data_IF_110987785312
#
_entry.id   IF_110987785312
#
_cell.length_a   1.000
_cell.length_b   1.000
_cell.length_c   1.000
_cell.angle_alpha   90.00
_cell.angle_beta   90.00
_cell.angle_gamma   90.00
#
_symmetry.space_group_name_H-M   'P 1'
#
loop_
_entity.id
_entity.type
_entity.pdbx_description
1 polymer ?
#
# COMPACT_ATOMS: atom_id res chain seq x y z
N UNK A 1 -4.93 -9.36 -5.62
CA UNK A 1 -4.64 -10.42 -4.66
C UNK A 1 -5.66 -11.10 -5.35
N UNK A 2 -5.34 -12.22 -6.00
CA UNK A 2 -5.69 -13.45 -6.28
C UNK A 2 -7.51 -13.42 -6.15
N UNK A 3 -7.79 -12.60 -7.52
CA UNK A 3 -8.99 -12.18 -7.93
C UNK A 3 -9.84 -10.90 -6.50
N UNK A 4 -9.28 -10.73 -5.14
CA UNK A 4 -10.13 -9.78 -5.00
C UNK A 4 -8.93 -8.56 -4.67
N UNK A 5 -9.82 -7.62 -5.27
CA UNK A 5 -9.12 -5.74 -5.63
C UNK A 5 -9.73 -5.38 -4.23
N UNK A 6 -8.44 -4.29 -3.73
CA UNK A 6 -8.59 -3.42 -2.79
C UNK A 6 -8.58 -2.41 -3.25
N UNK A 7 -9.46 -1.40 -3.28
CA UNK A 7 -8.85 0.08 -4.15
C UNK A 7 -9.07 1.38 -2.94
N UNK A 8 -7.86 1.73 -3.22
CA UNK A 8 -7.88 2.84 -1.86
C UNK A 8 -8.88 3.84 -1.87
N UNK A 9 -9.19 4.24 -0.55
CA UNK A 9 -10.06 5.30 -0.26
C UNK A 9 -11.63 4.56 -0.69
N UNK A 10 -11.86 3.56 -1.08
CA UNK A 10 -12.94 2.91 -1.12
C UNK A 10 -13.52 1.84 -0.13
N UNK A 11 -11.93 0.91 0.11
CA UNK A 11 -12.26 -0.72 0.50
C UNK A 11 -11.95 -0.17 1.66
N UNK A 12 -12.20 -0.54 3.07
CA UNK A 12 -12.21 -0.66 4.29
C UNK A 12 -11.80 -1.87 5.07
N UNK A 13 -11.17 -1.83 6.07
CA UNK A 13 -10.07 -2.49 6.37
C UNK A 13 -10.59 -3.59 7.05
N UNK A 14 -11.81 -3.16 7.62
CA UNK A 14 -13.12 -4.83 8.02
C UNK A 14 -13.43 -5.47 7.00
N UNK A 15 -13.18 -4.49 5.75
CA UNK A 15 -14.08 -5.56 4.78
C UNK A 15 -12.85 -6.46 4.01
N UNK A 16 -11.91 -5.80 4.17
CA UNK A 16 -10.43 -6.89 3.98
C UNK A 16 -10.50 -8.04 4.50
N UNK A 17 -10.60 -7.58 5.97
CA UNK A 17 -10.61 -8.21 7.08
C UNK A 17 -11.23 -9.94 6.70
N UNK A 18 -12.23 -9.57 7.05
CA UNK A 18 -13.72 -10.60 6.66
C UNK A 18 -13.21 -11.65 5.48
N UNK A 19 -13.08 -10.44 4.28
CA UNK A 19 -12.71 -11.34 2.70
C UNK A 19 -11.43 -12.40 3.42
N UNK A 20 -10.22 -12.00 3.74
CA UNK A 20 -9.26 -12.73 4.04
C UNK A 20 -9.49 -14.12 4.81
N UNK A 21 -10.23 -13.55 6.10
CA UNK A 21 -10.71 -14.35 6.90
C UNK A 21 -9.74 -14.93 8.15
N UNK A 22 -8.66 -13.92 8.32
CA UNK A 22 -7.70 -14.03 9.20
C UNK A 22 -6.69 -12.92 9.45
N UNK A 23 -6.47 -12.72 10.71
CA UNK A 23 -5.76 -11.06 10.63
C UNK A 23 -6.20 -10.73 11.66
N UNK A 24 -5.59 -9.65 12.59
CA UNK A 24 -6.28 -8.65 13.05
C UNK A 24 -6.21 -7.06 12.91
N UNK A 25 -7.05 -6.25 13.05
CA UNK A 25 -6.83 -4.69 12.78
C UNK A 25 -5.85 -4.07 13.75
N UNK A 26 -4.59 -4.26 13.62
CA UNK A 26 -3.75 -3.34 14.48
C UNK A 26 -3.83 -1.81 14.32
N UNK A 27 -3.65 -1.23 15.52
CA UNK A 27 -3.85 -0.23 16.15
C UNK A 27 -2.61 0.84 16.52
N UNK A 28 -2.19 2.11 16.21
CA UNK A 28 -0.96 2.93 16.85
C UNK A 28 -1.42 4.50 16.53
N UNK A 29 -0.94 5.51 17.21
CA UNK A 29 -0.96 7.10 17.51
C UNK A 29 -2.31 7.12 17.99
N UNK A 30 -2.01 8.67 17.92
CA UNK A 30 -3.31 9.02 18.03
C UNK A 30 -3.72 10.43 17.49
N UNK A 31 -4.83 10.87 17.96
CA UNK A 31 -5.45 11.95 16.71
C UNK A 31 -5.62 11.64 15.29
N UNK A 32 -4.37 12.69 14.46
CA UNK A 32 -4.01 12.54 12.97
C UNK A 32 -2.79 11.75 12.69
N UNK A 33 -2.11 11.60 14.04
CA UNK A 33 -1.10 10.81 13.35
C UNK A 33 -1.22 8.95 13.55
N UNK A 34 -2.79 8.50 14.15
CA UNK A 34 -3.11 7.31 13.97
C UNK A 34 -3.51 6.74 12.69
N UNK A 35 -2.92 5.35 13.33
CA UNK A 35 -2.75 4.57 11.91
C UNK A 35 -3.80 3.03 12.15
N UNK A 36 -4.46 2.33 11.80
CA UNK A 36 -5.05 0.75 11.52
C UNK A 36 -3.99 0.25 10.65
N UNK A 37 -3.96 -0.78 10.49
CA UNK A 37 -3.29 -1.61 9.93
C UNK A 37 -3.74 -3.01 9.92
N UNK A 38 -4.19 -3.55 8.46
CA UNK A 38 -3.71 -5.49 8.89
C UNK A 38 -2.26 -5.63 7.92
N UNK A 39 -1.65 -7.02 8.64
CA UNK A 39 -0.40 -7.30 8.44
C UNK A 39 -0.41 -8.81 7.48
N UNK A 40 0.39 -9.11 6.93
CA UNK A 40 0.45 -10.45 6.08
C UNK A 40 1.77 -10.88 5.69
N UNK A 41 1.59 -12.25 5.80
CA UNK A 41 2.97 -12.72 5.25
C UNK A 41 2.93 -13.42 3.57
N UNK A 42 3.89 -13.64 2.85
CA UNK A 42 3.35 -14.78 2.07
C UNK A 42 4.87 -15.29 2.30
N UNK A 43 4.55 -16.78 2.49
CA UNK A 43 5.65 -17.62 2.76
C UNK A 43 6.11 -18.75 1.84
N UNK A 44 5.47 -18.35 0.43
CA UNK A 44 5.76 -19.67 -1.03
C UNK A 44 6.91 -19.59 -1.03
N UNK A 45 8.14 -18.22 -1.32
CA UNK A 45 9.36 -18.54 -1.74
C UNK A 45 10.04 -17.72 -0.87
N UNK A 46 11.45 -17.98 -0.53
CA UNK A 46 12.74 -17.37 -0.57
C UNK A 46 12.95 -16.25 -1.83
N UNK A 47 13.02 -15.18 -1.40
CA UNK A 47 12.76 -14.58 -0.12
C UNK A 47 11.25 -14.15 0.34
N UNK A 48 11.03 -14.02 1.52
CA UNK A 48 9.68 -13.54 1.64
C UNK A 48 9.10 -12.38 1.89
N UNK A 49 7.92 -12.96 1.33
CA UNK A 49 7.26 -10.82 1.74
C UNK A 49 6.37 -10.69 2.66
N UNK A 50 5.98 -9.19 2.91
CA UNK A 50 5.46 -8.53 4.34
C UNK A 50 4.58 -7.79 3.70
N UNK A 51 3.22 -8.02 4.00
CA UNK A 51 2.40 -6.84 3.13
C UNK A 51 1.56 -5.96 4.39
N UNK A 52 1.38 -4.85 4.22
CA UNK A 52 0.48 -3.84 5.45
C UNK A 52 -0.50 -3.78 4.43
N UNK A 53 -1.72 -3.38 5.04
CA UNK A 53 -2.82 -3.11 4.23
C UNK A 53 -3.26 -1.77 5.14
N UNK A 54 -3.23 -0.59 4.79
CA UNK A 54 -2.78 0.53 5.76
C UNK A 54 -4.42 1.28 5.81
N UNK A 55 -5.01 2.27 7.01
CA UNK A 55 -5.65 2.98 6.67
C UNK A 55 -5.20 4.49 7.95
N UNK A 56 -4.63 5.11 7.15
CA UNK A 56 -4.60 6.75 8.86
C UNK A 56 -5.71 7.06 8.77
N UNK A 57 -5.67 7.67 9.80
CA UNK A 57 -6.80 7.95 10.83
C UNK A 57 -7.55 9.47 10.15
N UNK A 58 -6.40 10.49 9.63
CA UNK A 58 -7.31 11.53 8.97
C UNK A 58 -7.66 11.34 7.79
N UNK A 59 -7.20 9.99 6.68
CA UNK A 59 -7.95 9.88 5.37
C UNK A 59 -8.66 8.81 5.47
N UNK A 60 -8.49 7.52 6.30
CA UNK A 60 -9.35 6.73 6.31
C UNK A 60 -10.77 7.04 6.73
N UNK A 61 -10.87 7.79 7.94
CA UNK A 61 -11.95 7.82 8.77
C UNK A 61 -12.52 7.47 9.31
N UNK A 62 -14.12 7.28 9.85
CA UNK A 62 -14.35 6.21 10.98
C UNK A 62 -14.94 4.99 10.43
N UNK A 63 -14.58 4.72 8.60
CA UNK A 63 -13.93 3.28 8.23
C UNK A 63 -13.44 2.21 7.73
N UNK A 64 -12.39 3.24 8.18
CA UNK A 64 -10.68 2.89 8.06
C UNK A 64 -10.93 2.65 6.83
N UNK A 65 -11.19 3.20 5.84
CA UNK A 65 -10.48 3.40 4.09
C UNK A 65 -9.60 2.91 4.02
N UNK A 66 -8.63 2.17 3.94
CA UNK A 66 -7.35 1.75 2.87
C UNK A 66 -6.69 3.08 2.05
N UNK A 67 -6.17 3.89 2.68
CA UNK A 67 -5.53 4.53 1.90
C UNK A 67 -3.80 4.61 1.49
N UNK A 68 -3.37 3.64 1.98
CA UNK A 68 -2.17 2.87 2.07
C UNK A 68 -1.80 1.09 1.88
N UNK A 69 -0.96 0.42 0.81
CA UNK A 69 -0.54 -0.54 0.93
C UNK A 69 0.89 -0.40 0.80
N UNK A 70 2.05 -1.22 1.66
CA UNK A 70 3.05 -1.08 1.75
C UNK A 70 3.55 -2.70 1.42
N UNK A 71 4.32 -3.02 0.76
CA UNK A 71 5.05 -4.13 0.75
C UNK A 71 6.37 -4.62 1.14
N UNK A 72 7.19 -5.24 1.48
CA UNK A 72 8.32 -5.78 2.31
C UNK A 72 8.87 -7.01 1.18
N UNK A 73 10.11 -7.08 0.55
CA UNK A 73 10.85 -8.08 0.41
C UNK A 73 12.45 -8.33 1.11
N UNK A 74 11.93 -9.55 1.58
CA UNK A 74 13.80 -9.74 1.81
C UNK A 74 13.99 -11.25 3.07
N UNK A 75 15.01 -11.32 2.99
CA UNK A 75 15.54 -13.04 3.60
C UNK A 75 15.30 -12.29 5.12
N UNK A 76 15.00 -11.46 5.36
CA UNK A 76 15.37 -10.78 7.00
C UNK A 76 13.78 -11.02 7.82
N UNK A 77 12.92 -11.02 6.78
CA UNK A 77 11.05 -11.29 7.77
C UNK A 77 11.34 -12.74 8.54
N UNK A 78 11.02 -12.01 9.60
CA UNK A 78 10.70 -12.77 10.91
C UNK A 78 9.39 -13.44 10.63
N UNK A 79 8.87 -14.68 11.15
CA UNK A 79 7.48 -14.57 11.33
C UNK A 79 6.86 -13.76 12.06
N UNK A 80 6.14 -13.10 12.42
CA UNK A 80 5.02 -12.33 13.34
C UNK A 80 4.19 -12.82 13.53
N UNK A 81 3.53 -13.47 15.04
CA UNK A 81 2.14 -13.42 15.03
C UNK A 81 1.26 -12.67 14.66
N UNK A 82 1.38 -11.04 14.81
CA UNK A 82 0.66 -10.46 14.02
C UNK A 82 0.69 -9.83 12.68
N UNK A 83 1.68 -10.78 12.02
CA UNK A 83 1.34 -10.75 10.74
C UNK A 83 0.92 -12.37 10.30
N UNK A 84 0.04 -12.83 10.03
CA UNK A 84 -0.27 -14.20 9.90
C UNK A 84 -0.03 -14.43 7.85
N UNK A 85 0.56 -15.53 7.41
CA UNK A 85 0.51 -15.99 6.54
C UNK A 85 -0.73 -16.00 5.86
N UNK A 86 -0.72 -15.32 4.84
CA UNK A 86 -1.85 -14.58 3.63
C UNK A 86 -2.32 -16.45 3.13
N UNK A 87 -3.16 -16.39 2.68
CA UNK A 87 -4.14 -17.80 2.08
C UNK A 87 -3.51 -17.78 0.98
N UNK A 88 -3.14 -19.00 0.17
CA UNK A 88 -2.42 -18.91 -1.34
C UNK A 88 -3.60 -18.43 -2.21
N UNK A 89 -4.97 -19.08 -1.45
CA UNK A 89 -5.67 -18.27 -2.67
C UNK A 89 -5.61 -16.61 -3.09
N UNK A 90 -5.42 -15.66 -2.29
CA UNK A 90 -5.45 -14.44 -2.19
C UNK A 90 -3.68 -14.08 -3.07
N UNK A 91 -2.86 -15.02 -3.99
CA UNK A 91 -1.78 -14.82 -4.39
C UNK A 91 -1.57 -15.00 -5.77
N UNK A 92 -0.80 -14.04 -6.49
CA UNK A 92 -0.06 -13.13 -6.10
C UNK A 92 -0.88 -11.86 -5.83
N UNK A 93 -0.16 -11.38 -4.94
CA UNK A 93 -0.48 -9.98 -4.44
C UNK A 93 0.06 -8.87 -5.47
N UNK A 94 -0.31 -7.90 -6.19
CA UNK A 94 0.37 -7.02 -7.41
C UNK A 94 -0.81 -5.32 -6.69
N UNK A 95 0.41 -4.42 -7.20
CA UNK A 95 -0.11 -3.20 -7.20
C UNK A 95 -0.33 -2.70 -8.76
N UNK A 96 -1.66 -2.41 -8.91
CA UNK A 96 -1.84 -1.68 -10.03
C UNK A 96 -1.94 -3.00 -10.93
N UNK A 97 -1.75 -4.32 -11.10
CA UNK A 97 -1.81 -5.38 -11.91
C UNK A 97 -0.25 -5.99 -12.29
N UNK A 98 0.56 -5.56 -11.40
CA UNK A 98 2.41 -5.69 -11.51
C UNK A 98 2.68 -6.16 -10.33
N UNK A 99 3.69 -6.78 -10.17
CA UNK A 99 4.56 -7.55 -9.25
C UNK A 99 5.91 -6.53 -9.16
N UNK A 100 5.65 -5.87 -7.96
CA UNK A 100 6.87 -4.49 -8.01
C UNK A 100 8.28 -5.26 -7.21
N UNK A 101 7.98 -6.25 -6.22
CA UNK A 101 9.08 -6.54 -5.19
C UNK A 101 9.83 -7.46 -5.23
N UNK A 102 11.27 -7.36 -4.97
CA UNK A 102 12.27 -8.18 -6.22
C UNK A 102 12.13 -7.78 -7.36
N UNK A 103 12.10 -7.25 -8.24
CA UNK A 103 11.92 -6.32 -9.71
C UNK A 103 12.99 -5.54 -9.54
N UNK A 104 13.90 -5.49 -10.76
CA UNK A 104 15.16 -4.86 -10.92
C UNK A 104 14.79 -3.32 -10.79
N UNK A 105 15.85 -2.02 -10.61
CA UNK A 105 16.14 -0.84 -10.75
C UNK A 105 15.07 -0.12 -12.16
N UNK A 106 16.08 -0.86 -13.01
CA UNK A 106 15.54 -0.49 -14.01
C UNK A 106 14.19 -1.00 -14.87
N UNK A 107 13.38 -1.70 -14.91
CA UNK A 107 12.02 -1.98 -14.86
C UNK A 107 11.12 -1.23 -13.75
N UNK A 108 11.63 -0.73 -13.54
CA UNK A 108 10.76 1.02 -12.34
C UNK A 108 10.84 2.22 -13.26
N UNK A 109 12.51 2.37 -13.80
CA UNK A 109 12.46 3.65 -14.19
C UNK A 109 12.29 3.37 -16.03
N UNK A 110 12.19 2.27 -16.37
CA UNK A 110 11.58 2.29 -17.59
C UNK A 110 9.90 2.44 -17.54
N UNK A 111 9.14 2.30 -16.74
CA UNK A 111 7.32 2.16 -16.32
C UNK A 111 7.41 3.96 -16.04
N UNK A 112 8.38 3.92 -15.04
CA UNK A 112 7.66 5.71 -14.26
C UNK A 112 8.48 6.49 -14.06
N UNK A 113 9.61 6.49 -14.77
CA UNK A 113 10.89 7.73 -15.41
C UNK A 113 11.77 8.25 -14.63
N UNK A 114 12.27 9.96 -14.27
CA UNK A 114 12.55 9.78 -13.36
C UNK A 114 11.93 10.14 -12.07
N UNK A 115 12.20 9.74 -10.91
CA UNK A 115 11.63 9.56 -9.66
C UNK A 115 10.89 11.25 -9.49
N UNK A 116 9.68 11.50 -8.83
CA UNK A 116 9.75 13.24 -8.12
C UNK A 116 10.39 13.46 -7.46
N UNK A 117 10.71 12.28 -6.60
CA UNK A 117 11.77 13.15 -5.32
C UNK A 117 12.71 11.46 -5.33
N UNK A 118 14.09 11.93 -4.48
CA UNK A 118 14.49 10.81 -3.40
C UNK A 118 15.38 11.59 -2.37
N UNK A 119 14.58 10.67 -1.37
CA UNK A 119 15.23 10.57 -0.03
C UNK A 119 15.59 9.12 0.96
N UNK A 120 16.87 9.52 1.04
CA UNK A 120 18.29 8.67 1.27
C UNK A 120 18.14 7.03 -0.14
N UNK A 121 17.41 5.91 0.66
CA UNK A 121 17.43 5.15 -0.69
C UNK A 121 15.59 5.06 -1.33
N UNK A 122 15.16 5.84 -0.67
CA UNK A 122 13.72 5.96 -1.28
C UNK A 122 13.45 6.42 -2.48
N UNK A 123 12.95 6.12 -3.56
CA UNK A 123 12.63 7.28 -4.58
C UNK A 123 11.19 6.93 -4.73
N UNK A 124 10.30 8.62 -4.91
CA UNK A 124 8.74 8.43 -4.68
C UNK A 124 8.83 8.87 -6.14
N UNK A 125 7.62 8.54 -6.44
CA UNK A 125 6.47 8.98 -7.78
C UNK A 125 5.28 9.87 -7.28
N UNK A 126 5.08 10.65 -7.87
CA UNK A 126 3.91 11.43 -7.84
C UNK A 126 2.82 11.97 -8.64
N UNK A 127 1.62 11.28 -8.60
CA UNK A 127 0.81 11.47 -9.69
C UNK A 127 0.06 12.08 -8.90
N UNK A 128 -0.57 13.13 -9.61
CA UNK A 128 -1.58 14.66 -8.95
C UNK A 128 -2.76 14.58 -10.24
N UNK A 129 -4.03 14.49 -9.80
CA UNK A 129 -5.29 14.98 -10.26
C UNK A 129 -6.18 15.75 -9.94
N UNK A 130 -7.35 15.77 -10.44
CA UNK A 130 -8.96 16.27 -9.91
C UNK A 130 -9.58 14.64 -10.31
N UNK A 131 -10.57 15.25 -9.11
CA UNK A 131 -11.93 13.90 -9.66
C UNK A 131 -12.83 14.70 -9.20
N UNK A 132 -14.55 14.91 -9.36
CA UNK A 132 -15.40 15.38 -9.63
C UNK A 132 -15.68 15.11 -7.70
N UNK A 133 -16.14 16.30 -6.79
CA UNK A 133 -16.55 16.23 -5.97
C UNK A 133 -18.09 15.94 -5.82
N UNK A 134 -18.56 16.18 -4.74
CA UNK A 134 -20.02 16.01 -4.23
C UNK A 134 -20.67 17.81 -4.18
N UNK A 135 -19.59 18.91 -4.50
CA UNK A 135 -19.73 20.15 -5.03
C UNK A 135 -19.77 20.17 -3.16
N UNK A 136 -19.29 19.63 -2.11
CA UNK A 136 -19.14 20.24 -1.05
C UNK A 136 -17.54 20.95 -0.64
N UNK A 137 -16.29 20.79 -2.09
CA UNK A 137 -15.30 20.65 -1.81
C UNK A 137 -15.40 22.41 -2.92
N UNK A 138 -14.39 23.10 -3.25
CA UNK A 138 -13.62 23.61 -4.04
C UNK A 138 -14.82 23.30 -5.54
N UNK A 139 -15.34 24.53 -6.86
CA UNK A 139 -16.00 24.37 -7.32
C UNK A 139 -15.54 23.40 -8.50
N UNK A 140 -13.87 23.04 -8.39
CA UNK A 140 -13.63 22.16 -9.57
C UNK A 140 -13.42 20.50 -9.13
N UNK A 141 -13.55 20.63 -8.02
CA UNK A 141 -13.62 19.02 -7.21
C UNK A 141 -12.25 18.73 -5.81
N UNK A 142 -12.35 17.49 -6.10
CA UNK A 142 -11.06 17.18 -4.65
C UNK A 142 -9.99 17.02 -5.59
N UNK A 143 -8.90 17.42 -5.27
CA UNK A 143 -7.71 16.80 -5.54
C UNK A 143 -7.08 15.98 -4.91
N UNK A 144 -6.65 14.91 -6.25
CA UNK A 144 -6.46 13.46 -5.88
C UNK A 144 -4.83 13.43 -6.34
N UNK A 145 -4.16 12.97 -4.74
CA UNK A 145 -2.63 12.56 -4.79
C UNK A 145 -2.23 11.12 -4.66
N UNK A 146 -1.63 10.49 -5.90
CA UNK A 146 -1.36 9.24 -5.91
C UNK A 146 0.17 9.22 -5.52
N UNK A 147 0.89 8.55 -4.68
CA UNK A 147 1.89 8.01 -3.72
C UNK A 147 2.74 6.77 -4.61
N UNK A 148 3.59 6.63 -5.28
CA UNK A 148 4.13 5.07 -5.38
C UNK A 148 5.53 5.41 -4.87
N UNK A 149 6.02 4.46 -3.72
CA UNK A 149 7.28 4.78 -3.13
C UNK A 149 7.95 3.20 -3.32
N UNK A 150 9.03 3.46 -3.76
CA UNK A 150 10.37 2.41 -3.59
C UNK A 150 11.45 2.16 -3.08
N UNK A 151 11.68 1.48 -2.21
CA UNK A 151 13.23 1.42 -1.59
C UNK A 151 14.17 0.39 -2.59
N UNK A 152 14.81 0.69 -3.23
CA UNK A 152 16.16 0.00 -3.86
C UNK A 152 17.16 -0.44 -3.29
N UNK A 153 17.53 -1.28 -3.03
CA UNK A 153 18.79 -2.22 -2.14
C UNK A 153 19.34 -3.70 -3.37
N UNK A 154 20.98 -3.41 -3.70
CA UNK A 154 21.34 -4.38 -4.53
C UNK A 154 20.64 -4.51 -5.93
N UNK A 155 20.28 -3.14 -6.11
CA UNK A 155 19.98 -2.74 -7.78
C UNK A 155 18.21 -3.44 -7.87
N UNK A 156 17.86 -4.09 -6.69
CA UNK A 156 16.61 -4.59 -6.74
C UNK A 156 15.40 -4.00 -5.99
N UNK A 157 13.78 -3.60 -5.94
CA UNK A 157 13.03 -3.04 -4.58
C UNK A 157 12.82 -4.31 -3.96
N UNK A 158 13.20 -3.77 -2.93
CA UNK A 158 12.87 -4.15 -1.44
C UNK A 158 11.96 -4.17 -0.97
N UNK A 159 11.64 -2.59 -0.85
CA UNK A 159 10.00 -2.35 -0.46
C UNK A 159 9.52 -1.41 -1.20
N UNK A 160 8.22 -1.39 -1.29
CA UNK A 160 6.92 -0.71 -2.11
C UNK A 160 6.28 -0.06 -1.11
N UNK A 161 5.70 1.10 -1.44
CA UNK A 161 4.76 1.46 -0.90
C UNK A 161 3.46 2.15 -2.12
N UNK A 162 2.31 2.51 -1.53
CA UNK A 162 1.09 3.22 -2.94
C UNK A 162 0.19 3.73 -1.59
N UNK A 163 0.18 4.81 -2.30
CA UNK A 163 -0.73 5.63 -1.44
C UNK A 163 -1.77 6.39 -2.21
N UNK A 164 -3.05 6.93 -1.40
CA UNK A 164 -3.71 7.95 -2.07
C UNK A 164 -4.38 8.79 -1.39
N UNK A 165 -4.43 10.32 -1.59
CA UNK A 165 -4.64 10.94 -0.41
C UNK A 165 -5.71 12.20 -1.60
N UNK A 166 -7.12 12.02 -0.87
CA UNK A 166 -8.21 12.92 -1.42
C UNK A 166 -8.47 13.82 -0.48
N UNK A 167 -7.89 15.26 -0.98
CA UNK A 167 -8.16 16.53 -0.35
C UNK A 167 -8.98 17.64 -1.03
N UNK A 168 -9.77 18.66 0.01
CA UNK A 168 -10.00 19.91 -0.71
C UNK A 168 -9.45 20.51 -1.29
#
# INVERSE_FOLDING_TARGET
MGGFVISLEVTGLTKVQETIGIGSVEYQGDGAEAASWLCYTLDSSAPRQRLWIVSNAEMGGPKRLVDGVRGQYGDRIDASPDCPSLPKKFWPVSLNGELWLGRAETSIRSKFGAPSKTIENWEQFYYSGKTRGDGKCAPDGYDVINGFSIKIEGGVVRDVEATQVTSC
#
